data_IF_706434358673
#
_entry.id   IF_706434358673
#
_cell.length_a   1.000
_cell.length_b   1.000
_cell.length_c   1.000
_cell.angle_alpha   90.00
_cell.angle_beta   90.00
_cell.angle_gamma   90.00
#
_symmetry.space_group_name_H-M   'P 1'
#
loop_
_entity.id
_entity.type
_entity.pdbx_description
1 polymer ?
#
# COMPACT_ATOMS: atom_id res chain seq x y z
N UNK A 1 -24.92 19.58 31.38
CA UNK A 1 -24.48 17.82 31.27
C UNK A 1 -24.17 17.71 29.18
N UNK A 2 -22.97 16.97 29.16
CA UNK A 2 -23.14 17.16 27.90
C UNK A 2 -23.21 15.58 27.79
N UNK A 3 -24.70 15.14 26.97
CA UNK A 3 -24.70 13.91 26.85
C UNK A 3 -24.55 13.13 25.66
N UNK A 4 -23.44 12.44 26.21
CA UNK A 4 -22.77 11.47 24.79
C UNK A 4 -21.39 11.58 24.60
N UNK A 5 -20.64 12.80 25.99
CA UNK A 5 -19.45 13.21 25.20
C UNK A 5 -18.37 12.36 25.63
N UNK A 6 -17.21 12.24 24.46
CA UNK A 6 -16.26 11.36 24.48
C UNK A 6 -14.75 11.96 25.07
N UNK A 7 -14.24 11.84 26.47
CA UNK A 7 -13.36 12.41 27.14
C UNK A 7 -11.85 11.82 26.28
N UNK A 8 -11.45 11.81 25.31
CA UNK A 8 -9.94 11.11 25.29
C UNK A 8 -9.24 11.91 25.86
N UNK A 9 -8.09 11.09 26.32
CA UNK A 9 -6.85 11.42 26.85
C UNK A 9 -6.15 12.67 26.00
N UNK A 10 -5.42 13.36 26.26
CA UNK A 10 -5.07 14.19 25.03
C UNK A 10 -3.53 13.17 24.76
N UNK A 11 -3.38 12.55 23.96
CA UNK A 11 -2.18 11.63 23.31
C UNK A 11 -1.94 11.16 22.09
N UNK A 12 -0.70 11.04 21.25
CA UNK A 12 -0.84 10.68 20.10
C UNK A 12 -0.90 8.67 20.18
N UNK A 13 -1.28 8.05 19.12
CA UNK A 13 -1.42 7.06 19.07
C UNK A 13 -0.73 6.31 18.05
N UNK A 14 0.43 6.03 18.26
CA UNK A 14 1.25 5.47 17.49
C UNK A 14 0.66 4.10 16.77
N UNK A 15 0.68 3.86 15.02
CA UNK A 15 0.32 3.04 14.29
C UNK A 15 1.19 2.23 14.06
N UNK A 16 0.65 0.87 13.80
CA UNK A 16 1.82 0.08 13.19
C UNK A 16 3.39 -0.41 13.97
N UNK A 17 3.11 0.01 14.94
CA UNK A 17 4.13 -0.06 15.67
C UNK A 17 5.28 -1.64 15.71
N UNK A 18 6.25 -1.29 15.53
CA UNK A 18 7.28 -2.29 15.28
C UNK A 18 6.99 -3.09 14.12
N UNK A 19 6.49 -2.64 13.22
CA UNK A 19 6.50 -3.47 11.86
C UNK A 19 7.73 -2.56 11.08
N UNK A 20 8.24 -3.51 9.61
CA UNK A 20 9.38 -2.54 8.74
C UNK A 20 8.43 -1.66 7.90
N UNK A 21 9.02 -0.62 7.89
CA UNK A 21 8.73 0.43 7.26
C UNK A 21 9.89 1.11 6.20
N UNK A 22 9.02 1.55 4.67
CA UNK A 22 9.74 1.78 3.84
C UNK A 22 8.92 3.21 2.83
N UNK A 23 9.50 4.06 2.57
CA UNK A 23 9.07 5.18 1.90
C UNK A 23 9.77 5.12 0.29
N UNK A 24 8.86 5.08 0.05
CA UNK A 24 8.82 5.27 -1.57
C UNK A 24 8.53 6.50 -2.74
N UNK A 25 9.33 6.38 -3.68
CA UNK A 25 8.46 7.79 -4.65
C UNK A 25 7.67 7.15 -5.33
N UNK A 26 6.11 7.93 -5.87
CA UNK A 26 5.11 7.29 -6.41
C UNK A 26 4.92 8.48 -7.69
N UNK A 27 4.75 7.95 -8.92
CA UNK A 27 4.17 8.97 -10.00
C UNK A 27 2.83 8.50 -10.57
N UNK A 28 1.90 9.12 -10.81
CA UNK A 28 1.02 8.65 -11.58
C UNK A 28 0.75 9.11 -13.23
N UNK A 29 1.15 8.31 -13.67
CA UNK A 29 2.08 8.61 -15.42
C UNK A 29 0.26 8.28 -16.27
N UNK A 30 -0.98 7.88 -15.16
CA UNK A 30 -2.35 7.92 -15.83
C UNK A 30 -2.70 8.96 -16.17
N UNK A 31 -4.23 9.59 -16.91
CA UNK A 31 -4.90 10.63 -16.82
C UNK A 31 -5.81 10.82 -16.68
N UNK A 32 -6.15 9.73 -15.35
CA UNK A 32 -6.99 9.78 -14.26
C UNK A 32 -6.62 9.50 -13.22
N UNK A 33 -7.06 10.45 -11.66
CA UNK A 33 -6.88 10.43 -10.60
C UNK A 33 -6.86 8.99 -9.98
N UNK A 34 -5.80 8.05 -9.38
CA UNK A 34 -5.79 6.93 -8.27
C UNK A 34 -5.66 7.34 -7.17
N UNK A 35 -6.65 6.22 -5.87
CA UNK A 35 -6.47 6.49 -4.93
C UNK A 35 -6.70 5.06 -4.55
N UNK A 36 -5.87 5.13 -3.48
CA UNK A 36 -5.20 3.38 -2.94
C UNK A 36 -5.63 3.40 -1.33
N UNK A 37 -5.99 2.80 -0.75
CA UNK A 37 -6.55 2.19 0.75
C UNK A 37 -5.35 2.06 1.03
N UNK A 38 -5.61 1.93 2.77
CA UNK A 38 -4.61 1.69 3.81
C UNK A 38 -4.12 0.32 3.83
N UNK A 39 -5.16 -0.56 3.29
CA UNK A 39 -4.39 -2.27 3.22
C UNK A 39 -4.53 -2.87 2.23
N UNK A 40 -4.35 -1.80 0.73
CA UNK A 40 -4.53 -2.52 -0.17
C UNK A 40 -2.85 -3.02 -0.48
N UNK A 41 -2.68 -3.89 -1.43
CA UNK A 41 -1.10 -4.64 -1.26
C UNK A 41 -0.61 -3.72 -2.54
N UNK A 42 0.15 -2.80 -1.61
CA UNK A 42 0.89 -2.01 -2.41
C UNK A 42 1.53 -2.09 -4.33
N UNK A 43 2.09 -3.03 -3.69
CA UNK A 43 2.60 -3.59 -5.17
C UNK A 43 1.65 -3.83 -6.42
N UNK A 44 0.58 -4.32 -5.84
CA UNK A 44 -0.54 -4.41 -6.72
C UNK A 44 -1.70 -3.24 -7.39
N UNK A 45 -0.91 -2.11 -6.64
CA UNK A 45 -1.90 -0.86 -6.93
C UNK A 45 -2.37 -0.99 -8.87
N UNK A 46 -3.22 0.15 -9.33
CA UNK A 46 -3.31 0.53 -10.67
C UNK A 46 -2.10 0.67 -11.45
N UNK A 47 -1.68 0.13 -12.76
CA UNK A 47 -0.57 -0.31 -13.30
C UNK A 47 -0.08 0.89 -13.70
N UNK A 48 -0.93 2.39 -13.99
CA UNK A 48 -0.64 3.75 -14.36
C UNK A 48 0.48 4.54 -13.26
N UNK A 49 0.19 4.13 -11.75
CA UNK A 49 1.71 3.80 -10.82
C UNK A 49 2.51 3.59 -11.34
N UNK A 50 4.09 4.26 -11.27
CA UNK A 50 5.06 4.19 -11.10
C UNK A 50 5.56 4.10 -9.97
N UNK A 51 6.53 2.77 -9.61
CA UNK A 51 7.40 2.67 -8.59
C UNK A 51 8.00 2.03 -8.60
N UNK A 52 9.14 1.64 -7.47
CA UNK A 52 9.96 0.24 -7.33
C UNK A 52 9.07 -1.03 -6.19
N UNK A 53 8.59 -1.48 -7.68
CA UNK A 53 7.29 -2.53 -6.78
C UNK A 53 8.35 -3.66 -6.51
N UNK A 54 9.26 -3.82 -6.35
CA UNK A 54 10.30 -4.79 -5.20
C UNK A 54 10.45 -4.57 -4.24
N UNK A 55 10.41 -2.95 -4.03
CA UNK A 55 10.33 -2.63 -2.34
C UNK A 55 8.68 -2.53 -1.88
N UNK A 56 7.59 -2.84 -3.01
CA UNK A 56 6.28 -2.30 -2.72
C UNK A 56 5.94 -3.93 -2.10
N UNK A 57 6.52 -4.67 -2.59
CA UNK A 57 5.97 -6.16 -2.17
C UNK A 57 6.32 -6.88 -0.69
N UNK A 58 4.72 -7.05 -0.19
CA UNK A 58 4.34 -7.92 0.70
C UNK A 58 4.05 -6.18 1.73
N UNK A 59 4.03 -4.55 1.30
CA UNK A 59 3.73 -4.21 1.73
C UNK A 59 2.19 -3.05 1.58
N UNK A 60 1.63 -2.08 2.57
CA UNK A 60 0.46 -1.87 2.68
C UNK A 60 1.14 0.27 2.67
N UNK A 61 -0.03 1.16 2.54
CA UNK A 61 0.15 2.30 3.16
C UNK A 61 0.32 2.47 4.56
N UNK A 62 1.32 3.19 5.19
CA UNK A 62 1.21 3.53 6.97
C UNK A 62 0.55 4.45 6.78
N UNK A 63 -1.03 4.51 6.82
CA UNK A 63 -1.71 5.57 7.06
C UNK A 63 -2.70 4.82 8.36
N UNK A 64 -3.54 5.64 8.42
CA UNK A 64 -4.62 5.24 9.77
C UNK A 64 -5.79 4.45 9.04
N UNK A 65 -6.12 3.67 9.25
CA UNK A 65 -6.95 2.04 8.80
C UNK A 65 -8.10 3.06 8.12
N UNK A 66 -8.85 2.50 7.28
CA UNK A 66 -10.09 3.23 6.25
C UNK A 66 -9.33 4.32 5.43
N UNK A 67 -8.24 5.13 5.84
CA UNK A 67 -8.53 5.90 4.94
C UNK A 67 -7.37 5.50 3.61
N UNK A 68 -7.00 6.20 2.82
CA UNK A 68 -6.13 6.51 1.48
C UNK A 68 -5.44 7.75 1.38
N UNK A 69 -4.68 7.33 0.10
CA UNK A 69 -3.62 8.15 -0.42
C UNK A 69 -4.32 8.71 -1.70
N UNK A 70 -4.43 9.58 -1.74
CA UNK A 70 -4.84 9.77 -3.83
C UNK A 70 -3.51 10.48 -4.19
N UNK A 71 -3.60 9.97 -5.56
CA UNK A 71 -2.51 10.39 -6.73
C UNK A 71 -3.41 11.27 -7.89
N UNK A 72 -3.16 12.68 -8.17
CA UNK A 72 -3.90 13.09 -9.45
C UNK A 72 -2.72 12.99 -10.14
N UNK A 73 -3.78 12.79 -11.71
CA UNK A 73 -2.72 13.31 -12.95
C UNK A 73 -1.46 13.76 -13.05
N UNK A 74 -0.46 13.05 -13.16
CA UNK A 74 0.96 13.27 -13.36
C UNK A 74 1.53 13.79 -11.58
N UNK A 75 1.12 13.73 -10.81
CA UNK A 75 1.42 13.99 -9.42
C UNK A 75 2.49 13.14 -9.39
N UNK A 76 3.58 13.28 -8.29
CA UNK A 76 4.62 12.67 -7.92
C UNK A 76 5.05 12.84 -6.66
N UNK A 77 4.92 11.83 -5.70
CA UNK A 77 5.22 12.13 -4.01
C UNK A 77 5.41 11.11 -3.27
N UNK A 78 6.06 10.98 -1.95
CA UNK A 78 6.41 10.13 -1.50
C UNK A 78 5.02 9.82 -0.51
N UNK A 79 5.53 8.04 -0.12
CA UNK A 79 4.48 7.54 0.52
C UNK A 79 5.05 6.50 1.97
N UNK A 80 5.06 6.15 2.76
CA UNK A 80 4.89 5.28 3.70
C UNK A 80 4.40 3.94 3.39
N UNK A 81 5.41 2.87 3.20
CA UNK A 81 4.84 1.85 3.33
C UNK A 81 5.28 0.71 4.73
N UNK A 82 4.26 0.12 4.85
CA UNK A 82 4.52 -1.03 6.12
C UNK A 82 3.95 -2.21 6.08
N UNK A 83 4.87 -3.12 6.67
CA UNK A 83 4.91 -4.61 6.35
C UNK A 83 3.64 -5.29 6.42
N UNK A 84 3.04 -6.34 6.08
CA UNK A 84 1.76 -6.68 5.80
C UNK A 84 1.62 -7.54 7.52
N UNK A 85 0.58 -7.49 8.07
CA UNK A 85 0.61 -8.39 9.10
C UNK A 85 -0.12 -9.65 8.97
N UNK A 86 -0.19 -10.50 9.98
CA UNK A 86 -0.97 -12.22 10.04
C UNK A 86 0.12 -12.62 9.23
N UNK A 87 -0.65 -14.21 8.16
CA UNK A 87 -0.07 -15.13 7.12
C UNK A 87 0.69 -14.41 5.99
N UNK A 88 0.26 -12.89 6.21
CA UNK A 88 0.88 -12.20 4.62
C UNK A 88 0.44 -13.13 3.33
N UNK A 89 -0.54 -13.54 3.36
CA UNK A 89 -1.44 -14.51 1.86
C UNK A 89 -1.90 -12.98 1.07
N UNK A 90 -1.70 -12.99 -0.15
CA UNK A 90 -2.58 -11.88 -0.37
C UNK A 90 -3.57 -12.66 -1.86
N UNK A 91 -4.90 -12.56 -1.73
CA UNK A 91 -5.57 -13.41 -2.78
C UNK A 91 -6.26 -11.92 -3.31
N UNK A 92 -7.00 -12.18 -4.88
CA UNK A 92 -7.67 -11.14 -5.71
C UNK A 92 -6.85 -10.25 -5.77
N UNK A 93 -7.35 -8.68 -5.91
CA UNK A 93 -6.52 -7.89 -6.24
C UNK A 93 -6.35 -7.42 -7.70
N UNK A 94 -5.14 -7.62 -8.17
CA UNK A 94 -4.61 -7.95 -9.71
C UNK A 94 -4.52 -9.07 -10.23
N UNK A 95 -4.34 -9.92 -9.19
CA UNK A 95 -3.89 -11.51 -9.21
C UNK A 95 -2.40 -11.52 -9.90
N UNK A 96 -1.68 -10.68 -8.89
CA UNK A 96 -0.16 -10.78 -9.50
C UNK A 96 0.30 -11.84 -8.09
N UNK A 97 0.18 -11.82 -7.06
CA UNK A 97 1.03 -12.47 -5.95
C UNK A 97 -0.11 -13.87 -5.90
N UNK A 98 -1.68 -14.09 -5.19
CA UNK A 98 -2.23 -15.01 -5.12
C UNK A 98 -1.60 -15.71 -4.58
N UNK A 99 -0.41 -15.76 -3.16
CA UNK A 99 0.13 -16.91 -2.98
C UNK A 99 0.40 -16.02 -1.06
N UNK A 100 1.50 -16.76 -0.30
CA UNK A 100 2.15 -16.07 0.58
C UNK A 100 3.52 -14.93 -0.20
N UNK A 101 2.94 -13.72 0.37
CA UNK A 101 4.12 -12.92 0.39
C UNK A 101 5.37 -13.34 1.01
N UNK A 102 6.31 -13.87 0.17
CA UNK A 102 7.49 -14.10 0.56
C UNK A 102 8.60 -14.26 -0.53
N UNK A 103 9.90 -14.37 -0.03
CA UNK A 103 11.09 -14.36 -0.94
C UNK A 103 10.92 -14.99 -1.95
N UNK A 104 10.41 -16.35 -1.66
CA UNK A 104 10.08 -17.51 -2.61
C UNK A 104 8.98 -16.86 -4.01
N UNK A 105 8.31 -16.39 -3.56
CA UNK A 105 7.17 -16.14 -4.33
C UNK A 105 7.09 -14.63 -4.67
N UNK A 106 8.35 -13.68 -4.27
CA UNK A 106 8.46 -12.63 -5.34
C UNK A 106 8.91 -12.42 -6.95
N UNK A 107 9.88 -13.31 -6.74
CA UNK A 107 10.07 -13.11 -8.40
C UNK A 107 9.16 -13.61 -9.16
N UNK A 108 8.09 -14.73 -9.06
CA UNK A 108 7.02 -14.74 -9.92
C UNK A 108 6.36 -13.72 -9.88
N UNK A 109 5.98 -13.20 -8.73
CA UNK A 109 5.07 -12.37 -8.96
C UNK A 109 5.34 -10.68 -9.73
N UNK A 110 6.63 -10.69 -9.37
CA UNK A 110 7.04 -8.99 -9.95
C UNK A 110 7.72 -9.41 -11.85
N UNK A 111 7.58 -11.20 -12.25
CA UNK A 111 7.16 -11.93 -13.63
C UNK A 111 5.84 -11.02 -13.61
N UNK A 112 5.03 -12.07 -13.24
CA UNK A 112 3.55 -11.14 -13.52
C UNK A 112 3.22 -9.69 -13.65
N UNK A 113 3.54 -9.09 -12.83
CA UNK A 113 3.72 -7.64 -12.89
C UNK A 113 3.94 -7.15 -14.12
N UNK A 114 5.29 -7.68 -14.38
CA UNK A 114 5.78 -7.02 -15.74
C UNK A 114 5.15 -7.70 -17.00
N UNK A 115 4.27 -8.66 -17.31
CA UNK A 115 3.67 -9.14 -18.02
C UNK A 115 2.48 -8.90 -18.05
N UNK A 116 1.85 -8.23 -17.03
CA UNK A 116 0.55 -7.23 -17.42
C UNK A 116 1.28 -5.77 -17.45
N UNK A 117 2.32 -5.21 -17.50
CA UNK A 117 2.60 -4.03 -18.03
C UNK A 117 2.27 -2.91 -16.64
N UNK A 118 2.70 -3.37 -15.57
CA UNK A 118 3.00 -2.48 -14.24
C UNK A 118 4.21 -1.90 -14.30
N UNK A 119 4.47 -0.79 -13.49
CA UNK A 119 5.32 0.52 -14.08
C UNK A 119 5.92 0.63 -12.43
#
# INVERSE_FOLDING_TARGET
>A
MKIGEIMASDREITLNEGKKAVTIMVANKGDRPVQVGSHFHFFEVNRCLSFDLEKAYGYHLDIPSGTSVRFEPGEEKEVQLTEMGGRKRVFGLNDLTCAQAADDTKAASLENAKLKGFL
#
